data_IF_176195661758
#
_entry.id   IF_176195661758
#
_cell.length_a   1.000
_cell.length_b   1.000
_cell.length_c   1.000
_cell.angle_alpha   90.00
_cell.angle_beta   90.00
_cell.angle_gamma   90.00
#
_symmetry.space_group_name_H-M   'P 1'
#
loop_
_entity.id
_entity.type
_entity.pdbx_description
1 polymer ?
#
# COMPACT_ATOMS: atom_id res chain seq x y z
N UNK A 1 -15.15 -24.04 -1.83
CA UNK A 1 -16.24 -22.92 -2.07
C UNK A 1 -14.70 -22.13 -2.66
N UNK A 2 -14.25 -22.63 -3.59
CA UNK A 2 -12.72 -21.69 -3.31
C UNK A 2 -12.47 -20.65 -4.84
N UNK A 3 -12.40 -19.23 -4.28
CA UNK A 3 -12.28 -18.89 -5.29
C UNK A 3 -13.19 -17.32 -5.99
N UNK A 4 -14.23 -16.92 -5.28
CA UNK A 4 -14.52 -15.91 -4.91
C UNK A 4 -13.92 -15.07 -4.23
N UNK A 5 -12.91 -13.95 -4.02
CA UNK A 5 -12.42 -13.15 -2.97
C UNK A 5 -13.58 -12.26 -2.44
N UNK A 6 -13.49 -12.71 -0.76
CA UNK A 6 -14.38 -12.40 0.25
C UNK A 6 -14.52 -10.67 -0.22
N UNK A 7 -13.38 -10.36 -0.48
CA UNK A 7 -13.71 -8.68 -0.54
C UNK A 7 -14.69 -8.22 -1.77
N UNK A 8 -14.75 -9.37 -2.68
CA UNK A 8 -15.67 -8.81 -3.82
C UNK A 8 -17.01 -8.71 -3.32
N UNK A 9 -17.77 -10.29 -2.83
CA UNK A 9 -18.90 -10.30 -1.87
C UNK A 9 -19.00 -9.31 -1.14
N UNK A 10 -18.18 -9.15 0.14
CA UNK A 10 -18.23 -7.70 1.12
C UNK A 10 -18.55 -6.42 -0.03
N UNK A 11 -18.06 -6.37 -0.76
CA UNK A 11 -17.86 -4.88 -1.31
C UNK A 11 -19.44 -4.91 -2.03
N UNK A 12 -20.05 -6.02 -2.88
CA UNK A 12 -21.48 -5.91 -3.50
C UNK A 12 -21.79 -5.80 -1.77
N UNK A 13 -22.39 -6.97 -0.99
CA UNK A 13 -23.12 -6.68 0.07
C UNK A 13 -23.18 -5.55 0.81
N UNK A 14 -22.42 -4.91 0.59
CA UNK A 14 -22.17 -2.98 1.76
C UNK A 14 -22.78 -2.21 0.98
N UNK A 15 -22.69 -2.44 -0.87
CA UNK A 15 -23.67 -1.50 -1.67
C UNK A 15 -25.04 -1.70 -2.09
N UNK A 16 -25.59 -2.72 -2.32
CA UNK A 16 -26.84 -3.88 -2.57
C UNK A 16 -27.58 -3.93 -1.45
N UNK A 17 -28.86 -3.49 -1.37
CA UNK A 17 -29.75 -3.62 -0.35
C UNK A 17 -29.63 -5.47 -0.09
N UNK A 18 -30.50 -5.46 1.03
CA UNK A 18 -30.82 -6.73 1.74
C UNK A 18 -31.35 -7.61 0.22
N UNK A 19 -32.53 -7.09 -0.33
CA UNK A 19 -33.83 -7.71 -1.33
C UNK A 19 -33.03 -8.11 -2.48
N UNK A 20 -32.32 -7.63 -2.59
CA UNK A 20 -30.77 -7.54 -4.05
C UNK A 20 -29.73 -8.84 -3.58
N UNK A 21 -29.42 -8.60 -2.52
CA UNK A 21 -28.49 -10.11 -2.30
C UNK A 21 -29.40 -11.17 -2.07
N UNK A 22 -30.06 -11.43 -1.97
CA UNK A 22 -31.31 -12.60 -2.05
C UNK A 22 -31.38 -13.10 -3.13
N UNK A 23 -30.68 -12.39 -4.58
CA UNK A 23 -30.84 -13.19 -6.00
C UNK A 23 -29.65 -13.51 -6.06
N UNK A 24 -28.52 -13.40 -5.42
CA UNK A 24 -27.00 -13.66 -5.41
C UNK A 24 -27.14 -15.39 -5.01
N UNK A 25 -28.01 -15.63 -4.06
CA UNK A 25 -27.98 -16.97 -4.18
C UNK A 25 -28.47 -18.16 -5.46
N UNK A 26 -29.31 -17.34 -5.69
CA UNK A 26 -29.44 -17.83 -7.48
C UNK A 26 -28.07 -17.81 -8.70
N UNK A 27 -27.66 -16.75 -8.47
CA UNK A 27 -26.03 -17.20 -9.49
C UNK A 27 -25.27 -18.24 -9.53
N UNK A 28 -25.68 -19.25 -10.85
CA UNK A 28 -25.19 -20.14 -11.11
C UNK A 28 -23.30 -19.50 -10.63
N UNK A 29 -22.51 -20.58 -10.28
CA UNK A 29 -21.39 -20.81 -10.10
C UNK A 29 -20.31 -20.44 -11.52
N UNK A 30 -20.85 -20.43 -12.45
CA UNK A 30 -20.44 -20.23 -14.11
C UNK A 30 -20.38 -18.80 -14.21
N UNK A 31 -21.43 -17.87 -13.54
CA UNK A 31 -21.75 -16.68 -13.47
C UNK A 31 -20.74 -15.71 -12.05
N UNK A 32 -20.67 -16.54 -11.16
CA UNK A 32 -19.51 -15.85 -10.15
C UNK A 32 -18.31 -16.18 -10.83
N UNK A 33 -17.66 -17.22 -11.59
CA UNK A 33 -16.36 -17.08 -11.74
C UNK A 33 -16.29 -16.04 -13.03
N UNK A 34 -17.48 -15.69 -13.70
CA UNK A 34 -17.08 -14.63 -14.85
C UNK A 34 -17.22 -13.33 -14.18
N UNK A 35 -17.59 -13.29 -13.71
CA UNK A 35 -18.01 -12.05 -12.39
C UNK A 35 -16.48 -11.77 -11.95
N UNK A 36 -15.98 -12.66 -10.95
CA UNK A 36 -14.86 -12.43 -10.64
C UNK A 36 -13.31 -12.12 -11.36
N UNK A 37 -13.98 -13.18 -13.00
CA UNK A 37 -13.04 -13.11 -13.67
C UNK A 37 -12.96 -11.18 -14.11
N UNK A 38 -13.86 -11.20 -15.09
CA UNK A 38 -13.93 -9.77 -14.98
C UNK A 38 -13.55 -8.52 -13.98
N UNK A 39 -13.84 -8.85 -12.53
CA UNK A 39 -13.42 -8.09 -11.68
C UNK A 39 -11.92 -7.84 -11.37
N UNK A 40 -11.22 -9.31 -11.28
CA UNK A 40 -9.87 -9.59 -12.01
C UNK A 40 -9.13 -8.72 -12.80
N UNK A 41 -9.82 -8.82 -14.02
CA UNK A 41 -9.42 -8.11 -15.74
C UNK A 41 -9.28 -6.71 -15.65
N UNK A 42 -10.54 -6.11 -14.93
CA UNK A 42 -10.67 -4.40 -14.84
C UNK A 42 -9.55 -3.76 -13.59
N UNK A 43 -9.09 -4.84 -12.44
CA UNK A 43 -8.16 -4.29 -11.46
C UNK A 43 -7.10 -3.65 -12.24
N UNK A 44 -6.78 -2.91 -11.60
CA UNK A 44 -4.92 -2.67 -11.89
C UNK A 44 -3.87 -2.39 -10.45
N UNK A 45 -2.95 -2.29 -10.42
CA UNK A 45 -1.69 -1.76 -9.67
C UNK A 45 -1.08 -0.81 -10.59
N UNK A 46 -1.27 0.46 -9.85
CA UNK A 46 -0.35 1.97 -10.08
C UNK A 46 0.97 1.78 -9.72
N UNK A 47 1.96 1.83 -10.56
CA UNK A 47 3.65 2.29 -9.89
C UNK A 47 4.43 3.21 -10.83
N UNK A 48 4.40 4.15 -9.72
CA UNK A 48 5.61 5.30 -9.53
C UNK A 48 7.01 4.72 -9.95
N UNK A 49 7.89 4.19 -10.57
CA UNK A 49 9.03 4.14 -10.37
C UNK A 49 10.34 5.00 -10.78
N UNK A 50 10.60 5.65 -9.79
CA UNK A 50 11.52 6.81 -9.91
C UNK A 50 13.22 6.06 -10.04
N UNK A 51 13.43 5.86 -11.09
CA UNK A 51 14.46 4.62 -11.38
C UNK A 51 15.91 6.01 -11.80
N UNK A 52 16.81 5.55 -11.92
CA UNK A 52 17.97 6.54 -12.30
C UNK A 52 18.01 6.97 -13.57
N UNK A 53 17.28 6.23 -14.79
CA UNK A 53 17.58 6.75 -16.27
C UNK A 53 16.20 6.89 -17.03
N UNK A 54 14.77 6.55 -16.07
CA UNK A 54 13.80 6.48 -16.42
C UNK A 54 12.29 7.42 -15.97
N UNK A 55 12.58 8.06 -14.86
CA UNK A 55 11.89 9.13 -14.11
C UNK A 55 10.44 8.48 -14.78
N UNK A 56 9.62 7.38 -14.59
CA UNK A 56 8.64 7.17 -15.47
C UNK A 56 7.53 6.86 -14.64
N UNK A 57 6.51 7.41 -15.12
CA UNK A 57 5.34 6.96 -14.31
C UNK A 57 4.84 5.93 -15.06
N UNK A 58 4.33 4.75 -14.59
CA UNK A 58 3.30 3.84 -14.98
C UNK A 58 2.67 2.74 -14.67
N UNK A 59 1.81 1.86 -14.60
CA UNK A 59 1.21 0.79 -14.28
C UNK A 59 1.18 -0.63 -14.89
N UNK A 60 0.14 -1.15 -13.83
CA UNK A 60 0.96 -2.79 -14.36
C UNK A 60 -0.44 -3.58 -14.85
N UNK A 61 -0.50 -4.01 -15.68
CA UNK A 61 -1.97 -4.66 -16.27
C UNK A 61 -1.54 -5.79 -16.54
N UNK A 62 -2.07 -7.19 -15.97
CA UNK A 62 -1.72 -8.55 -16.20
C UNK A 62 -0.13 -8.68 -16.62
N UNK A 63 0.33 -8.51 -14.73
CA UNK A 63 2.07 -8.29 -15.31
C UNK A 63 2.60 -7.56 -15.62
N UNK A 64 2.21 -6.88 -16.97
CA UNK A 64 2.67 -6.26 -17.75
C UNK A 64 3.09 -4.61 -17.22
N UNK A 65 3.78 -3.73 -17.24
CA UNK A 65 4.69 -2.47 -17.15
C UNK A 65 4.24 -1.69 -18.24
N UNK A 66 3.26 -0.68 -17.89
CA UNK A 66 2.76 0.39 -19.51
C UNK A 66 2.67 1.49 -18.58
N UNK A 67 3.20 2.45 -20.10
CA UNK A 67 3.76 3.90 -19.43
C UNK A 67 2.66 4.86 -20.37
N UNK A 68 1.79 4.24 -20.73
CA UNK A 68 0.69 5.70 -21.65
C UNK A 68 -0.53 5.70 -20.73
N UNK A 69 -0.85 7.07 -19.79
CA UNK A 69 -1.74 6.84 -19.38
C UNK A 69 -3.10 7.46 -19.94
N UNK A 70 -3.23 7.17 -21.54
CA UNK A 70 -4.28 7.89 -22.34
C UNK A 70 -5.60 7.56 -22.16
N UNK A 71 -6.31 8.86 -21.67
CA UNK A 71 -7.60 8.30 -21.21
C UNK A 71 -8.69 7.57 -21.15
N UNK A 72 -8.50 6.81 -22.66
CA UNK A 72 -9.07 5.55 -23.30
C UNK A 72 -8.38 4.25 -22.33
N UNK A 73 -7.55 4.43 -22.09
CA UNK A 73 -7.08 3.12 -21.23
C UNK A 73 -7.36 2.91 -19.68
N UNK A 74 -7.24 4.45 -19.02
CA UNK A 74 -7.64 4.65 -17.91
C UNK A 74 -8.54 4.28 -17.57
N UNK A 75 -10.02 4.76 -18.46
CA UNK A 75 -11.34 4.71 -18.48
C UNK A 75 -11.57 2.87 -18.12
N UNK A 76 -10.57 2.21 -18.85
CA UNK A 76 -11.39 0.48 -18.29
C UNK A 76 -11.15 0.14 -17.03
N UNK A 77 -10.05 0.92 -16.07
CA UNK A 77 -9.98 0.32 -14.73
C UNK A 77 -11.25 0.77 -14.04
N UNK A 78 -11.53 -0.14 -13.35
CA UNK A 78 -12.61 0.27 -12.03
C UNK A 78 -12.18 0.34 -10.88
N UNK A 79 -11.17 -0.11 -10.76
CA UNK A 79 -10.08 -0.16 -9.47
C UNK A 79 -8.91 0.18 -9.38
N UNK A 80 -8.02 0.89 -8.35
CA UNK A 80 -6.47 0.81 -7.55
C UNK A 80 -6.43 0.04 -6.71
N UNK A 81 -5.69 -1.12 -7.34
CA UNK A 81 -5.61 -2.37 -5.60
C UNK A 81 -3.95 -2.06 -5.33
N UNK A 82 -3.04 -1.45 -5.70
CA UNK A 82 -1.96 -0.77 -5.20
C UNK A 82 -1.39 0.73 -5.76
N UNK A 83 -0.92 1.60 -4.95
CA UNK A 83 0.04 2.66 -4.96
C UNK A 83 1.20 1.73 -5.27
N UNK A 84 2.63 2.05 -6.09
CA UNK A 84 3.60 1.52 -5.81
C UNK A 84 4.63 2.59 -5.65
N UNK A 85 5.15 3.23 -4.80
CA UNK A 85 6.31 4.32 -5.22
C UNK A 85 7.67 3.78 -4.77
N UNK A 86 8.32 3.44 -6.03
CA UNK A 86 9.75 3.59 -5.91
C UNK A 86 10.87 4.47 -6.39
N UNK A 87 12.02 4.64 -5.14
CA UNK A 87 13.35 5.23 -5.33
C UNK A 87 14.49 4.34 -5.07
N UNK A 88 15.32 4.58 -5.77
CA UNK A 88 16.34 4.06 -5.64
C UNK A 88 16.99 5.15 -4.86
N UNK A 89 17.87 4.50 -3.94
CA UNK A 89 18.61 5.40 -3.20
C UNK A 89 19.69 6.58 -3.86
N UNK A 90 19.30 7.76 -3.44
CA UNK A 90 19.98 9.23 -3.88
C UNK A 90 21.61 9.26 -4.63
N UNK A 91 22.23 8.30 -4.80
CA UNK A 91 23.51 8.52 -4.88
C UNK A 91 24.22 8.59 -6.60
N UNK A 92 22.51 8.52 -7.21
CA UNK A 92 23.06 8.90 -8.89
C UNK A 92 21.82 9.74 -9.28
N UNK A 93 21.07 10.15 -9.35
CA UNK A 93 19.90 11.38 -9.24
C UNK A 93 20.47 12.87 -9.20
N UNK A 94 21.27 13.53 -10.56
CA UNK A 94 22.17 14.20 -10.41
C UNK A 94 21.03 15.42 -10.69
N UNK A 95 19.79 15.03 -11.26
CA UNK A 95 18.40 16.25 -11.25
C UNK A 95 17.15 15.63 -10.96
N UNK A 96 16.33 16.64 -10.62
CA UNK A 96 14.63 16.08 -10.23
C UNK A 96 13.95 15.81 -11.71
N UNK A 97 13.08 15.07 -11.79
CA UNK A 97 12.15 14.60 -12.54
C UNK A 97 11.67 15.82 -12.78
N UNK A 98 11.31 16.03 -14.51
CA UNK A 98 10.63 17.11 -14.73
C UNK A 98 9.53 16.08 -15.60
N UNK A 99 8.03 16.33 -14.61
CA UNK A 99 7.06 15.46 -15.05
C UNK A 99 6.02 16.50 -16.20
N UNK A 100 5.41 15.62 -16.71
CA UNK A 100 4.54 16.24 -17.41
C UNK A 100 3.27 16.85 -16.74
N UNK A 101 2.78 18.29 -16.41
CA UNK A 101 1.94 18.63 -15.74
C UNK A 101 0.26 18.56 -15.88
N UNK A 102 0.51 18.35 -17.61
CA UNK A 102 -0.93 17.76 -17.98
C UNK A 102 -1.16 16.35 -17.95
N UNK A 103 0.20 15.82 -17.95
CA UNK A 103 0.16 14.29 -17.42
C UNK A 103 -0.40 13.98 -16.24
N UNK A 104 0.33 14.58 -15.31
CA UNK A 104 -0.25 14.43 -13.74
C UNK A 104 -1.28 14.81 -13.48
N UNK A 105 -1.96 15.85 -13.81
CA UNK A 105 -3.06 16.41 -13.86
C UNK A 105 -4.35 15.12 -14.00
N UNK A 106 -4.04 14.48 -15.37
CA UNK A 106 -5.27 13.37 -15.24
C UNK A 106 -4.91 12.39 -14.66
N UNK A 107 -3.33 11.37 -14.23
CA UNK A 107 -3.83 11.25 -13.41
C UNK A 107 -3.54 11.43 -11.97
N UNK A 108 -3.93 12.46 -11.27
CA UNK A 108 -4.88 12.71 -10.05
C UNK A 108 -5.55 12.58 -10.28
N UNK A 109 -6.67 13.11 -11.06
CA UNK A 109 -7.86 13.19 -11.49
C UNK A 109 -8.15 11.93 -11.30
N UNK A 110 -7.73 10.92 -12.06
CA UNK A 110 -8.08 9.61 -12.52
C UNK A 110 -8.15 8.93 -11.02
N UNK A 111 -6.91 8.87 -10.32
CA UNK A 111 -6.59 8.35 -8.93
C UNK A 111 -7.87 9.07 -7.92
N UNK A 112 -8.09 10.31 -7.95
CA UNK A 112 -9.18 10.64 -6.65
C UNK A 112 -10.77 10.09 -7.13
N UNK A 113 -10.52 9.17 -8.10
CA UNK A 113 -11.76 8.53 -8.61
C UNK A 113 -11.74 7.17 -7.73
N UNK A 114 -10.99 6.86 -7.18
CA UNK A 114 -10.82 5.64 -6.79
C UNK A 114 -9.70 5.26 -5.38
N UNK A 115 -10.22 4.60 -4.46
CA UNK A 115 -10.37 4.11 -3.29
C UNK A 115 -8.79 3.18 -3.61
N UNK A 116 -7.24 3.92 -3.67
CA UNK A 116 -6.36 2.14 -3.53
C UNK A 116 -6.25 1.54 -1.80
N UNK A 117 -6.32 0.39 -2.61
CA UNK A 117 -6.24 -0.84 -1.09
C UNK A 117 -5.18 -0.20 -0.57
N UNK A 118 -3.99 -0.32 -0.95
CA UNK A 118 -2.57 -0.42 -0.04
C UNK A 118 -1.77 0.18 -1.27
N UNK A 119 -0.62 1.06 -0.35
CA UNK A 119 0.29 1.99 -0.67
C UNK A 119 1.45 1.36 -0.28
N UNK A 120 2.36 1.04 -1.40
CA UNK A 120 3.77 0.59 -0.62
C UNK A 120 5.06 1.69 -1.15
N UNK A 121 5.64 2.15 -0.15
CA UNK A 121 6.92 2.44 0.18
C UNK A 121 8.15 2.20 -0.02
N UNK A 122 8.60 2.48 -1.41
CA UNK A 122 10.59 2.12 -1.34
C UNK A 122 11.02 3.35 -1.61
N UNK A 123 12.46 3.55 -0.75
CA UNK A 123 12.83 5.06 -0.86
C UNK A 123 12.49 6.48 -0.34
N UNK A 124 13.09 7.22 -1.01
CA UNK A 124 12.09 8.37 -0.45
C UNK A 124 11.75 9.46 -1.32
N UNK A 125 10.18 9.45 -1.52
CA UNK A 125 9.32 10.25 -2.61
C UNK A 125 8.52 11.48 -2.23
N UNK A 126 8.16 11.75 -0.92
CA UNK A 126 7.45 12.57 -0.31
C UNK A 126 7.82 13.46 0.04
N UNK A 127 9.88 13.73 0.48
CA UNK A 127 10.13 14.86 0.41
C UNK A 127 11.01 15.75 -0.44
N UNK A 128 11.39 15.04 -1.67
CA UNK A 128 11.84 15.37 -3.29
C UNK A 128 10.14 16.02 -4.15
N UNK A 129 9.24 15.28 -4.44
CA UNK A 129 8.72 15.22 -5.25
C UNK A 129 7.13 15.97 -4.67
N UNK A 130 6.89 17.32 -4.63
CA UNK A 130 5.42 17.86 -4.59
C UNK A 130 4.51 17.56 -5.07
N UNK A 131 5.05 17.68 -6.15
CA UNK A 131 3.71 17.59 -7.32
C UNK A 131 3.38 16.07 -7.54
N UNK A 132 3.62 15.01 -6.32
CA UNK A 132 3.58 13.17 -6.47
C UNK A 132 2.84 13.75 -5.34
N UNK A 133 2.53 14.47 -4.08
CA UNK A 133 1.86 14.33 -3.41
C UNK A 133 0.51 13.67 -2.99
N UNK A 134 -0.18 13.81 -3.93
CA UNK A 134 -1.63 13.43 -4.61
C UNK A 134 -1.09 11.65 -4.47
N UNK A 135 -0.43 10.90 -4.66
CA UNK A 135 -0.15 9.43 -4.80
C UNK A 135 -0.08 9.16 -3.39
N UNK A 136 0.92 9.72 -2.41
CA UNK A 136 0.90 9.15 -1.47
C UNK A 136 -0.10 9.10 -0.09
N UNK A 137 -0.75 10.70 -0.79
CA UNK A 137 -1.92 11.50 0.76
C UNK A 137 -3.42 10.40 0.31
N UNK A 138 -3.51 9.20 -0.82
CA UNK A 138 -4.50 8.31 -0.59
C UNK A 138 -4.89 7.91 0.37
N UNK A 139 -5.89 7.53 0.98
CA UNK A 139 -6.50 7.15 2.01
C UNK A 139 -6.63 5.86 1.88
N UNK A 140 -5.37 4.81 2.04
CA UNK A 140 -5.57 3.43 2.09
C UNK A 140 -5.58 2.53 3.29
N UNK A 141 -6.03 1.11 2.81
CA UNK A 141 -6.27 0.48 4.49
C UNK A 141 -5.11 -0.28 4.76
N UNK A 142 -3.95 -0.32 4.13
CA UNK A 142 -2.92 -1.27 4.15
C UNK A 142 -2.00 -0.10 3.65
N UNK A 143 -0.38 -0.06 4.62
CA UNK A 143 0.87 0.37 3.90
C UNK A 143 2.34 0.08 4.44
N UNK A 144 2.71 -0.78 2.77
CA UNK A 144 4.07 -1.48 2.71
C UNK A 144 5.41 -0.79 2.69
N UNK A 145 6.04 -1.43 3.71
CA UNK A 145 7.41 -0.76 4.04
C UNK A 145 8.33 -1.09 3.48
N UNK A 146 9.59 -0.57 2.46
CA UNK A 146 10.46 -1.57 2.36
C UNK A 146 11.86 -1.20 3.68
N UNK A 147 12.55 -2.21 3.96
CA UNK A 147 13.38 -1.80 4.88
C UNK A 147 14.40 -0.56 4.37
N UNK A 148 14.48 0.21 3.19
CA UNK A 148 15.23 0.94 2.86
C UNK A 148 14.30 2.16 2.55
N UNK A 149 13.39 1.80 2.69
CA UNK A 149 12.13 3.36 2.90
C UNK A 149 12.89 4.21 3.77
N UNK A 150 13.18 6.02 3.59
CA UNK A 150 13.27 6.80 4.62
C UNK A 150 11.86 7.84 4.04
N UNK A 151 11.02 7.43 3.88
CA UNK A 151 9.78 8.47 3.30
C UNK A 151 8.94 8.63 4.72
N UNK A 152 9.68 9.39 5.62
CA UNK A 152 8.64 9.89 6.92
C UNK A 152 7.34 10.55 6.30
N UNK A 153 7.70 11.57 5.68
CA UNK A 153 6.30 12.48 5.45
C UNK A 153 5.20 12.04 4.88
N UNK A 154 5.79 10.76 4.10
CA UNK A 154 4.12 9.71 3.67
C UNK A 154 3.71 9.12 4.70
N UNK A 155 4.45 8.64 5.45
CA UNK A 155 4.55 7.52 6.58
C UNK A 155 3.44 8.25 7.83
N UNK A 156 4.10 9.54 8.11
CA UNK A 156 3.56 9.87 9.53
C UNK A 156 1.72 10.74 9.12
N UNK A 157 1.61 11.18 7.73
CA UNK A 157 0.40 11.29 6.71
C UNK A 157 -0.15 10.11 6.75
N UNK A 158 -0.13 9.17 7.20
CA UNK A 158 -0.89 7.70 7.23
C UNK A 158 -1.19 6.86 8.90
N UNK A 159 -0.21 7.02 9.59
CA UNK A 159 -0.44 7.37 11.19
C UNK A 159 -0.73 7.82 11.61
N UNK A 160 -1.26 9.41 11.60
CA UNK A 160 -1.79 10.22 12.20
C UNK A 160 -2.98 11.00 11.36
N UNK A 161 -2.92 10.93 10.01
CA UNK A 161 -4.10 11.33 9.48
C UNK A 161 -4.75 10.47 8.96
N UNK A 162 -4.39 9.70 8.29
CA UNK A 162 -5.40 8.33 7.42
C UNK A 162 -6.02 7.51 8.53
N UNK A 163 -7.32 7.87 8.27
CA UNK A 163 -8.39 7.11 9.27
C UNK A 163 -8.58 5.88 8.67
N UNK A 164 -8.03 5.62 7.23
CA UNK A 164 -8.34 3.94 6.96
C UNK A 164 -7.35 3.33 7.27
N UNK A 165 -6.89 3.49 7.77
CA UNK A 165 -5.15 3.07 7.93
C UNK A 165 -5.40 1.81 8.77
N UNK A 166 -5.34 0.25 8.24
CA UNK A 166 -5.79 -0.77 9.32
C UNK A 166 -4.55 -1.87 9.69
N UNK A 167 -3.52 -1.54 8.59
CA UNK A 167 -2.41 -2.25 8.75
C UNK A 167 -1.28 -1.60 7.73
N UNK A 168 -0.32 -2.23 9.00
CA UNK A 168 1.43 -1.57 8.01
C UNK A 168 2.28 -3.31 7.84
N UNK A 169 2.75 -3.40 6.93
CA UNK A 169 2.97 -4.30 6.45
C UNK A 169 4.77 -3.84 6.48
N UNK A 170 5.39 -4.64 7.00
CA UNK A 170 7.27 -4.02 6.70
C UNK A 170 7.78 -5.55 6.25
N UNK A 171 8.23 -5.10 5.06
CA UNK A 171 9.19 -6.22 4.26
C UNK A 171 10.46 -7.11 4.35
N UNK A 172 10.59 -7.81 4.64
CA UNK A 172 12.21 -8.36 4.92
C UNK A 172 13.07 -8.08 3.92
N UNK A 173 14.03 -7.83 3.75
CA UNK A 173 15.29 -7.61 2.75
C UNK A 173 16.43 -8.72 3.43
N UNK A 174 16.49 -9.86 2.39
CA UNK A 174 17.57 -10.79 2.48
C UNK A 174 17.20 -11.53 3.90
N UNK A 175 15.78 -11.61 4.12
CA UNK A 175 15.27 -12.03 5.39
C UNK A 175 15.48 -11.00 7.04
N UNK A 176 16.28 -10.21 6.16
CA UNK A 176 15.77 -9.14 7.37
C UNK A 176 15.23 -8.16 7.75
N UNK A 177 14.54 -7.65 8.88
CA UNK A 177 13.60 -6.26 9.20
C UNK A 177 14.49 -5.48 10.21
N UNK A 178 14.57 -4.02 9.48
CA UNK A 178 15.28 -3.08 10.48
C UNK A 178 14.07 -3.07 12.32
N UNK A 179 14.69 -3.64 12.93
CA UNK A 179 14.05 -3.84 14.12
C UNK A 179 13.94 -2.26 15.14
N UNK A 180 14.96 -1.60 14.75
CA UNK A 180 14.60 -0.03 15.22
C UNK A 180 13.17 0.43 14.69
N UNK A 181 13.27 0.58 13.26
CA UNK A 181 12.05 0.36 12.52
C UNK A 181 10.74 -0.09 13.22
N UNK A 182 10.59 -1.43 13.29
CA UNK A 182 9.40 -1.61 13.76
C UNK A 182 9.18 -1.48 15.05
N UNK A 183 10.16 -0.72 16.20
CA UNK A 183 9.76 -0.88 17.54
C UNK A 183 9.44 0.93 17.55
N UNK A 184 9.67 1.68 16.64
CA UNK A 184 9.82 2.98 16.61
C UNK A 184 8.40 3.11 15.79
N UNK A 185 8.02 2.23 14.70
CA UNK A 185 6.37 2.34 14.07
C UNK A 185 5.55 1.91 15.16
N UNK A 186 5.96 1.04 16.33
CA UNK A 186 5.21 0.67 17.08
C UNK A 186 4.81 1.63 17.76
N UNK A 187 5.92 2.35 18.71
CA UNK A 187 5.90 3.50 19.47
C UNK A 187 5.25 4.59 19.03
N UNK A 188 5.47 4.74 17.88
CA UNK A 188 5.03 5.70 17.49
C UNK A 188 3.24 6.16 16.78
N UNK A 189 3.05 5.01 16.51
CA UNK A 189 1.12 4.50 16.60
C UNK A 189 0.67 4.18 18.23
N UNK A 190 1.44 4.10 19.11
CA UNK A 190 1.17 3.83 20.23
C UNK A 190 0.69 5.05 21.18
N UNK A 191 1.77 5.80 21.44
CA UNK A 191 1.98 7.39 21.66
C UNK A 191 1.27 8.54 21.11
N UNK A 192 1.30 8.53 19.62
CA UNK A 192 0.86 9.36 18.88
C UNK A 192 2.16 10.51 18.39
N UNK A 193 3.35 9.96 18.58
CA UNK A 193 4.66 10.76 18.11
C UNK A 193 5.07 10.38 16.80
N UNK A 194 5.17 11.64 15.97
CA UNK A 194 5.44 11.74 14.71
C UNK A 194 7.10 10.90 14.67
N UNK A 195 7.66 10.17 13.33
CA UNK A 195 8.26 9.27 13.33
C UNK A 195 9.64 10.47 12.88
N UNK A 196 10.74 11.15 13.47
CA UNK A 196 11.38 11.70 12.98
C UNK A 196 12.81 11.39 12.40
N UNK A 197 13.28 10.16 12.72
CA UNK A 197 13.97 9.25 11.91
C UNK A 197 13.80 7.96 12.46
N UNK A 198 14.41 6.66 11.38
CA UNK A 198 15.20 5.87 11.83
C UNK A 198 16.03 5.50 11.32
N UNK A 199 17.13 4.70 11.93
CA UNK A 199 18.95 4.65 11.53
C UNK A 199 18.34 2.86 11.31
N UNK A 200 18.91 2.15 10.56
CA UNK A 200 19.18 1.15 10.31
C UNK A 200 19.99 0.69 10.75
N UNK A 201 20.76 0.71 12.38
CA UNK A 201 21.86 -0.09 12.77
C UNK A 201 21.84 -1.42 13.05
N UNK A 202 22.40 -2.20 12.10
CA UNK A 202 22.02 -3.71 12.49
C UNK A 202 21.41 -4.62 11.94
N UNK A 203 22.14 -5.09 11.33
CA UNK A 203 21.70 -6.47 10.51
C UNK A 203 21.93 -7.80 11.56
N UNK A 204 20.66 -7.62 12.76
CA UNK A 204 20.51 -8.65 13.75
C UNK A 204 20.48 -10.43 13.17
N UNK A 205 21.50 -10.98 13.80
CA UNK A 205 20.72 -12.16 13.20
C UNK A 205 20.06 -13.44 13.71
N UNK A 206 19.73 -12.39 14.88
CA UNK A 206 18.24 -13.14 15.33
C UNK A 206 16.89 -12.58 15.62
N UNK A 207 16.19 -11.55 14.79
CA UNK A 207 15.60 -10.74 14.94
C UNK A 207 13.77 -11.44 15.35
N UNK A 208 13.70 -12.41 14.54
CA UNK A 208 12.10 -12.83 15.20
C UNK A 208 12.54 -13.56 16.99
N UNK A 209 13.30 -13.30 17.26
CA UNK A 209 13.03 -13.45 18.87
C UNK A 209 13.06 -12.26 19.26
N UNK A 210 13.58 -11.09 18.90
CA UNK A 210 13.77 -9.62 19.15
C UNK A 210 12.44 -9.17 19.39
N UNK A 211 11.47 -9.58 17.77
CA UNK A 211 10.06 -9.07 17.18
C UNK A 211 9.47 -9.65 18.38
N UNK A 212 9.14 -11.17 18.78
CA UNK A 212 8.60 -11.31 20.35
C UNK A 212 8.87 -11.69 21.33
N UNK A 213 9.87 -10.69 21.65
CA UNK A 213 10.25 -10.09 22.70
C UNK A 213 9.42 -8.41 22.71
N UNK A 214 9.00 -7.67 21.75
CA UNK A 214 8.25 -6.43 21.23
C UNK A 214 6.58 -7.13 21.54
N UNK A 215 6.38 -8.58 21.65
CA UNK A 215 4.91 -9.28 21.22
C UNK A 215 4.62 -9.35 20.76
N UNK A 216 5.22 -9.82 19.35
CA UNK A 216 5.08 -9.98 18.14
C UNK A 216 4.67 -11.84 18.33
N UNK A 217 3.79 -11.93 17.53
CA UNK A 217 2.96 -13.51 17.29
C UNK A 217 3.30 -13.88 15.90
N UNK A 218 3.18 -15.28 15.84
CA UNK A 218 3.32 -15.91 14.55
C UNK A 218 1.70 -15.90 14.13
N UNK A 219 1.33 -15.78 13.04
CA UNK A 219 0.11 -16.27 12.30
C UNK A 219 -0.27 -17.35 12.13
N UNK A 220 -1.35 -17.65 11.37
CA UNK A 220 -1.24 -19.10 10.63
C UNK A 220 -0.69 -19.33 9.35
N UNK A 221 0.01 -18.13 8.97
CA UNK A 221 0.89 -17.93 7.51
C UNK A 221 2.12 -18.36 7.81
N UNK A 222 2.88 -18.55 8.68
CA UNK A 222 3.91 -17.87 10.00
C UNK A 222 4.65 -16.81 9.21
N UNK A 223 3.83 -15.79 9.36
CA UNK A 223 4.43 -13.79 9.80
C UNK A 223 4.12 -14.06 10.94
N UNK A 224 5.09 -12.95 10.94
CA UNK A 224 4.95 -11.85 12.67
C UNK A 224 4.19 -11.07 12.15
N UNK A 225 2.88 -11.16 13.48
CA UNK A 225 1.63 -9.78 13.35
C UNK A 225 1.77 -9.62 15.26
N UNK A 226 1.61 -8.13 15.04
CA UNK A 226 1.17 -7.38 16.28
C UNK A 226 0.26 -6.55 16.06
N UNK A 227 -0.67 -6.71 16.66
CA UNK A 227 -1.97 -5.83 17.20
C UNK A 227 -1.75 -4.79 17.88
N UNK A 228 -1.04 -3.31 17.66
CA UNK A 228 -1.67 -2.43 19.19
C UNK A 228 -2.63 -1.07 19.03
N UNK A 229 -2.36 -1.23 19.78
CA UNK A 229 -3.94 -0.12 20.26
C UNK A 229 -3.55 1.18 20.61
N UNK A 230 -3.68 2.19 19.87
CA UNK A 230 -3.30 3.46 20.23
C UNK A 230 -3.87 4.10 21.43
N UNK A 231 -3.03 5.15 22.01
CA UNK A 231 -3.81 5.29 23.58
C UNK A 231 -4.11 6.88 22.84
N UNK A 232 -3.73 7.76 21.85
CA UNK A 232 -4.37 8.66 21.59
C UNK A 232 -5.97 8.77 20.96
N UNK A 233 -5.89 7.62 19.95
CA UNK A 233 -6.96 7.73 19.01
C UNK A 233 -8.07 6.42 19.65
N UNK A 234 -7.40 5.36 20.36
CA UNK A 234 -8.03 4.36 20.49
C UNK A 234 -8.20 2.89 19.79
N UNK A 235 -7.27 3.58 18.15
CA UNK A 235 -7.97 2.48 17.71
C UNK A 235 -6.77 1.48 17.63
N UNK A 236 -6.76 0.61 16.88
CA UNK A 236 -6.05 -0.40 16.79
C UNK A 236 -5.45 -0.67 15.12
N UNK A 237 -4.09 -0.83 15.07
CA UNK A 237 -3.07 -1.08 14.17
C UNK A 237 -2.59 -2.28 14.21
N UNK A 238 -2.85 -3.32 12.74
CA UNK A 238 -1.83 -4.92 12.49
C UNK A 238 -0.83 -4.56 11.91
N UNK A 239 0.66 -4.28 13.09
CA UNK A 239 1.58 -4.34 12.17
C UNK A 239 2.23 -5.79 11.89
N UNK A 240 2.58 -6.26 10.67
CA UNK A 240 3.11 -7.37 9.75
C UNK A 240 4.29 -7.49 9.71
N UNK A 241 5.13 -8.25 9.62
CA UNK A 241 6.60 -7.99 9.26
C UNK A 241 6.49 -9.79 8.42
N UNK A 242 6.37 -9.16 6.89
CA UNK A 242 6.53 -10.25 5.85
C UNK A 242 7.34 -10.22 4.71
#
# INVERSE_FOLDING_TARGET
MDGVPYDFIDFVAYQTSIESVVLFQHLENASWNTIGRIHNERSCSVFLDLFNNCNRLGYTKNKMCLYDFSSKELSKFSRINCINLTRLPFQFLTNPPEYDDLKLRRIEKWISTQQAKKLTLSGVISTVDKQLEFFWKQKVDTIVIWPYSKDMKALNFHLFENENLKKVEMKRHMGFVGIELVKTLVEAWRYGKEIQSWWNQGLALNQDLDLLDVGFEFDQSGELELNVKSEVTGRILCCCVV
#
